data_IF_713669283556
#
_entry.id   IF_713669283556
#
_cell.length_a   1.000
_cell.length_b   1.000
_cell.length_c   1.000
_cell.angle_alpha   90.00
_cell.angle_beta   90.00
_cell.angle_gamma   90.00
#
_symmetry.space_group_name_H-M   'P 1'
#
loop_
_entity.id
_entity.type
_entity.pdbx_description
1 polymer ?
#
# COMPACT_ATOMS: atom_id res chain seq x y z
N UNK A 1 -9.60 -4.74 -16.72
CA UNK A 1 -8.17 -6.08 -16.84
C UNK A 1 -6.91 -4.80 -16.09
N UNK A 2 -7.20 -4.99 -15.04
CA UNK A 2 -5.91 -4.39 -14.07
C UNK A 2 -5.32 -5.85 -13.29
N UNK A 3 -4.34 -6.31 -13.79
CA UNK A 3 -3.57 -7.21 -13.09
C UNK A 3 -2.46 -6.90 -11.93
N UNK A 4 -3.02 -7.20 -11.04
CA UNK A 4 -1.85 -7.17 -9.80
C UNK A 4 -1.22 -8.28 -10.03
N UNK A 5 0.11 -8.05 -10.39
CA UNK A 5 1.21 -8.67 -11.52
C UNK A 5 1.69 -9.73 -9.93
N UNK A 6 1.16 -10.62 -10.00
CA UNK A 6 1.49 -11.95 -9.35
C UNK A 6 2.95 -11.99 -8.73
N UNK A 7 3.56 -11.90 -9.75
CA UNK A 7 5.30 -12.09 -9.99
C UNK A 7 5.55 -11.27 -8.91
N UNK A 8 4.84 -9.96 -8.54
CA UNK A 8 5.78 -8.61 -7.57
C UNK A 8 6.07 -9.48 -6.32
N UNK A 9 4.78 -10.14 -5.61
CA UNK A 9 4.98 -10.72 -4.16
C UNK A 9 6.22 -11.54 -4.10
N UNK A 10 6.68 -12.67 -4.47
CA UNK A 10 7.68 -13.32 -4.21
C UNK A 10 9.00 -12.20 -4.13
N UNK A 11 8.92 -10.96 -5.46
CA UNK A 11 10.19 -10.28 -5.14
C UNK A 11 10.37 -9.54 -3.86
N UNK A 12 9.25 -8.90 -2.98
CA UNK A 12 9.55 -8.51 -1.45
C UNK A 12 10.26 -9.92 -0.83
N UNK A 13 9.89 -10.65 -0.61
CA UNK A 13 10.74 -11.88 0.55
C UNK A 13 11.74 -11.83 -0.13
N UNK A 14 12.10 -12.05 -1.35
CA UNK A 14 13.60 -12.25 -1.91
C UNK A 14 14.24 -10.83 -1.60
N UNK A 15 14.07 -9.94 -1.66
CA UNK A 15 14.81 -9.19 -1.33
C UNK A 15 14.93 -8.62 0.26
N UNK A 16 13.81 -9.10 1.10
CA UNK A 16 14.09 -8.49 1.98
C UNK A 16 14.97 -9.80 2.28
N UNK A 17 14.74 -11.09 2.65
CA UNK A 17 15.82 -12.10 2.89
C UNK A 17 17.31 -12.21 2.30
N UNK A 18 17.02 -11.69 1.50
CA UNK A 18 18.96 -11.39 0.39
C UNK A 18 19.00 -10.67 0.74
N UNK A 19 18.77 -9.06 1.29
CA UNK A 19 19.15 -8.01 1.75
C UNK A 19 19.80 -7.74 2.86
N UNK A 20 19.69 -9.15 3.92
CA UNK A 20 20.33 -9.54 4.86
C UNK A 20 22.07 -10.29 4.83
N UNK A 21 22.12 -10.14 3.89
CA UNK A 21 23.55 -10.74 3.21
C UNK A 21 24.00 -9.58 1.99
N UNK A 22 23.06 -9.09 1.07
CA UNK A 22 23.69 -7.91 0.58
C UNK A 22 22.87 -6.81 0.48
N UNK A 23 23.69 -6.03 0.97
CA UNK A 23 22.76 -4.66 1.73
C UNK A 23 22.47 -3.82 0.25
N UNK A 24 23.78 -3.88 -0.59
CA UNK A 24 23.63 -3.09 -2.22
C UNK A 24 22.10 -2.98 -2.41
N UNK A 25 21.36 -4.23 -2.39
CA UNK A 25 19.46 -4.64 -2.64
C UNK A 25 18.91 -3.89 -1.80
N UNK A 26 19.05 -2.49 -1.11
CA UNK A 26 18.94 -1.36 -0.37
C UNK A 26 18.30 -0.37 -1.25
N UNK A 27 19.60 -0.37 -1.99
CA UNK A 27 19.32 1.00 -3.20
C UNK A 27 18.08 0.25 -4.56
N UNK A 28 18.24 -0.61 -4.85
CA UNK A 28 17.15 -1.15 -5.55
C UNK A 28 15.67 -0.90 -5.31
N UNK A 29 15.39 -0.96 -3.91
CA UNK A 29 14.27 -0.82 -3.27
C UNK A 29 14.04 0.64 -3.42
N UNK A 30 15.12 1.75 -2.77
CA UNK A 30 15.26 2.57 -2.84
C UNK A 30 14.40 3.47 -4.34
N UNK A 31 14.87 2.58 -5.30
CA UNK A 31 14.37 3.29 -6.96
C UNK A 31 13.29 2.54 -6.76
N UNK A 32 12.77 1.56 -6.71
CA UNK A 32 11.14 1.33 -6.67
C UNK A 32 10.46 2.24 -5.79
N UNK A 33 10.96 2.65 -4.85
CA UNK A 33 10.25 3.97 -3.85
C UNK A 33 10.01 5.29 -4.44
N UNK A 34 11.17 5.34 -5.40
CA UNK A 34 11.17 6.77 -6.01
C UNK A 34 10.22 6.82 -7.60
N UNK A 35 10.45 5.91 -8.15
CA UNK A 35 9.09 5.38 -9.46
C UNK A 35 7.87 5.65 -8.74
N UNK A 36 7.54 4.72 -7.14
CA UNK A 36 6.16 4.94 -6.45
C UNK A 36 5.80 6.24 -6.60
N UNK A 37 6.98 6.73 -6.13
CA UNK A 37 6.80 8.78 -5.59
C UNK A 37 6.50 9.34 -7.08
N UNK A 38 6.93 9.14 -8.22
CA UNK A 38 6.60 9.52 -8.95
C UNK A 38 5.75 9.54 -9.81
N UNK A 39 5.11 8.29 -9.97
CA UNK A 39 3.77 7.84 -10.63
C UNK A 39 2.18 7.98 -9.59
N UNK A 40 2.57 8.75 -8.30
CA UNK A 40 1.65 9.03 -7.56
C UNK A 40 1.12 10.50 -8.28
N UNK A 41 2.40 11.11 -8.17
CA UNK A 41 2.07 12.52 -8.94
C UNK A 41 1.10 12.49 -10.37
N UNK A 42 0.86 11.82 -11.08
CA UNK A 42 0.12 11.94 -11.93
C UNK A 42 -1.56 10.73 -11.44
N UNK A 43 -1.15 9.55 -11.20
CA UNK A 43 -2.51 8.69 -10.78
C UNK A 43 -2.84 8.79 -9.68
N UNK A 44 -2.32 9.33 -8.55
CA UNK A 44 -2.54 9.41 -7.24
C UNK A 44 -2.07 7.47 -6.69
N UNK A 45 -2.53 6.91 -5.77
CA UNK A 45 -2.47 6.01 -5.19
C UNK A 45 -2.60 4.90 -6.13
N UNK A 46 -2.60 4.56 -7.44
CA UNK A 46 -2.96 4.09 -8.61
C UNK A 46 -1.69 2.63 -8.45
N UNK A 47 -0.52 3.18 -8.19
CA UNK A 47 0.56 2.17 -7.79
C UNK A 47 0.19 1.09 -6.78
N UNK A 48 -0.18 1.27 -5.67
CA UNK A 48 -0.70 0.57 -4.74
C UNK A 48 -1.23 -0.28 -4.90
N UNK A 49 -2.57 -0.07 -5.75
CA UNK A 49 -3.31 -0.92 -6.20
C UNK A 49 -3.01 -2.01 -7.16
N UNK A 50 -1.72 -1.95 -8.22
CA UNK A 50 -1.47 -2.62 -9.35
C UNK A 50 -0.19 -2.92 -9.33
N UNK A 51 0.84 -2.21 -9.11
CA UNK A 51 2.08 -2.61 -8.89
C UNK A 51 3.33 -2.80 -7.92
N UNK A 52 2.64 -2.35 -6.49
CA UNK A 52 2.91 -2.54 -5.20
C UNK A 52 3.52 -4.14 -4.55
N UNK A 53 4.79 -4.20 -4.70
CA UNK A 53 5.32 -5.69 -4.54
C UNK A 53 4.61 -6.25 -3.18
N UNK A 54 4.72 -5.27 -2.10
CA UNK A 54 3.97 -5.75 -0.91
C UNK A 54 2.40 -5.57 -0.52
N UNK A 55 1.76 -5.39 -1.52
CA UNK A 55 0.47 -5.12 -2.02
C UNK A 55 0.08 -6.75 -2.60
N UNK A 56 0.78 -6.86 -3.74
CA UNK A 56 1.04 -8.37 -4.21
C UNK A 56 0.88 -9.49 -3.57
N UNK A 57 1.86 -9.38 -2.25
CA UNK A 57 2.82 -10.64 -1.39
C UNK A 57 1.17 -10.28 -0.63
N UNK A 58 0.71 -9.20 -0.18
CA UNK A 58 -0.20 -9.88 0.61
C UNK A 58 -1.80 -10.64 0.09
N UNK A 59 -1.80 -9.66 -0.97
CA UNK A 59 -3.04 -10.11 -1.64
C UNK A 59 -3.02 -11.64 -2.03
N UNK A 60 -1.58 -12.02 -2.35
CA UNK A 60 -1.69 -13.70 -2.78
C UNK A 60 -1.21 -14.58 -1.86
N UNK A 61 -0.09 -13.90 -1.29
CA UNK A 61 0.36 -14.97 0.20
C UNK A 61 -0.28 -14.79 1.29
N UNK A 62 -1.18 -13.96 1.63
CA UNK A 62 -1.64 -13.81 3.20
C UNK A 62 -2.83 -14.38 2.59
N UNK A 63 -3.69 -14.33 1.57
CA UNK A 63 -5.15 -14.66 1.27
C UNK A 63 -5.76 -16.19 1.65
N UNK A 64 -4.78 -16.87 1.91
CA UNK A 64 -5.16 -18.45 2.35
C UNK A 64 -5.08 -18.64 3.73
N UNK A 65 -4.51 -17.16 4.63
CA UNK A 65 -3.91 -17.39 6.15
C UNK A 65 -4.86 -16.30 6.49
N UNK A 66 -5.91 -15.04 5.91
CA UNK A 66 -6.65 -14.09 6.52
C UNK A 66 -7.86 -14.54 6.89
N UNK A 67 -7.70 -13.99 8.12
CA UNK A 67 -9.61 -14.13 8.83
C UNK A 67 -10.35 -13.58 8.19
N UNK A 68 -10.55 -13.06 6.97
CA UNK A 68 -11.37 -11.57 6.16
C UNK A 68 -11.94 -10.98 7.12
N UNK A 69 -11.53 -10.27 8.73
CA UNK A 69 -12.11 -9.31 9.49
C UNK A 69 -12.10 -8.34 8.92
N UNK A 70 -13.20 -7.59 9.22
CA UNK A 70 -13.44 -5.81 8.90
C UNK A 70 -11.79 -5.19 9.78
N UNK A 71 -11.31 -4.50 8.86
CA UNK A 71 -10.44 -3.35 8.73
C UNK A 71 -11.13 -2.47 10.13
N UNK A 72 -10.68 -2.36 11.63
CA UNK A 72 -11.02 -1.30 12.89
C UNK A 72 -10.95 0.09 11.47
N UNK A 73 -11.85 0.85 11.57
CA UNK A 73 -11.87 2.16 11.29
C UNK A 73 -11.28 3.05 12.25
N UNK A 74 -10.34 2.89 12.97
CA UNK A 74 -9.57 3.07 13.67
C UNK A 74 -8.65 3.16 13.50
N UNK A 75 -7.44 1.93 12.54
CA UNK A 75 -6.51 2.01 11.74
C UNK A 75 -6.34 2.59 10.25
N UNK A 76 -7.63 3.09 10.13
CA UNK A 76 -8.05 4.12 9.08
C UNK A 76 -7.77 5.44 9.32
N UNK A 77 -7.81 5.69 10.62
CA UNK A 77 -8.11 7.03 11.00
C UNK A 77 -6.94 8.15 10.81
N UNK A 78 -7.13 9.17 10.35
CA UNK A 78 -6.26 10.09 10.39
C UNK A 78 -5.58 10.35 11.47
N UNK A 79 -6.00 10.15 12.70
CA UNK A 79 -5.60 10.11 14.37
C UNK A 79 -4.98 9.03 14.53
N UNK A 80 -4.81 8.03 13.92
CA UNK A 80 -3.34 6.60 13.89
C UNK A 80 -2.32 7.10 12.90
N UNK A 81 -3.19 7.73 11.60
CA UNK A 81 -2.15 7.43 10.62
C UNK A 81 -0.85 8.69 10.92
N UNK A 82 -1.52 9.53 10.93
CA UNK A 82 -0.47 10.51 11.39
C UNK A 82 0.91 10.46 12.51
N UNK A 83 0.19 9.97 13.56
CA UNK A 83 1.17 9.80 14.38
C UNK A 83 2.23 8.66 14.32
N UNK A 84 2.01 7.35 13.76
CA UNK A 84 2.32 6.56 12.85
C UNK A 84 3.23 6.87 11.88
N UNK A 85 2.91 7.62 10.65
CA UNK A 85 3.46 7.88 9.67
C UNK A 85 5.05 8.73 10.54
N UNK A 86 4.15 9.82 11.50
CA UNK A 86 5.63 10.65 11.58
C UNK A 86 6.52 9.66 12.88
N UNK A 87 6.38 8.87 13.66
CA UNK A 87 6.83 8.22 14.38
C UNK A 87 7.87 7.18 13.16
N UNK A 88 7.82 6.77 12.16
CA UNK A 88 8.40 5.72 11.26
C UNK A 88 9.04 7.08 10.40
N UNK A 89 8.57 7.90 9.92
CA UNK A 89 9.78 8.73 9.03
C UNK A 89 10.51 9.52 10.52
N UNK A 90 10.48 9.91 11.17
CA UNK A 90 11.07 10.24 12.31
C UNK A 90 12.03 9.01 12.25
N UNK A 91 12.20 7.85 13.01
CA UNK A 91 13.13 6.83 13.16
C UNK A 91 13.68 6.32 11.94
N UNK A 92 13.29 6.77 10.72
CA UNK A 92 14.12 6.58 9.39
C UNK A 92 15.05 8.14 9.56
N UNK A 93 14.58 9.11 9.63
CA UNK A 93 15.64 10.07 9.47
C UNK A 93 16.60 10.25 10.68
N UNK A 94 16.31 9.73 11.71
CA UNK A 94 17.59 9.47 13.09
C UNK A 94 18.28 8.57 12.87
N UNK A 95 17.37 7.47 11.81
CA UNK A 95 18.85 6.38 12.03
C UNK A 95 19.17 6.46 10.40
N UNK A 96 19.30 7.75 9.27
CA UNK A 96 20.04 8.53 8.30
C UNK A 96 21.44 9.21 9.23
N UNK A 97 21.15 9.54 10.46
CA UNK A 97 21.28 10.74 11.06
C UNK A 97 22.83 10.17 11.92
N UNK A 98 22.33 9.08 12.59
CA UNK A 98 23.28 8.58 12.97
C UNK A 98 24.32 7.89 12.45
N UNK A 99 23.58 7.61 11.11
CA UNK A 99 24.60 6.78 10.01
C UNK A 99 25.43 7.65 9.31
N UNK A 100 25.27 8.85 9.26
CA UNK A 100 26.17 9.50 8.78
C UNK A 100 27.08 10.47 9.30
N UNK A 101 26.53 10.52 10.52
CA UNK A 101 27.81 11.06 11.72
C UNK A 101 28.62 9.96 12.24
N UNK A 102 28.14 8.67 11.69
CA UNK A 102 29.81 7.39 12.10
C UNK A 102 30.33 7.42 10.87
N UNK A 103 30.27 8.10 9.64
CA UNK A 103 30.82 8.22 8.41
C UNK A 103 31.01 6.68 7.81
N UNK A 104 29.92 6.13 8.07
CA UNK A 104 29.74 4.90 7.17
C UNK A 104 29.31 4.79 6.19
N UNK A 105 29.85 3.95 5.80
CA UNK A 105 29.72 2.92 4.11
C UNK A 105 28.32 3.24 3.54
N UNK A 106 28.25 3.17 2.48
CA UNK A 106 27.18 2.77 1.39
C UNK A 106 26.03 2.07 1.80
N UNK A 107 26.87 1.11 2.31
CA UNK A 107 26.52 -1.02 2.46
C UNK A 107 25.34 -0.29 3.58
N UNK A 108 25.70 0.48 5.08
CA UNK A 108 24.83 0.45 6.24
C UNK A 108 23.54 1.44 6.15
N UNK A 109 23.49 2.39 4.81
CA UNK A 109 22.37 2.19 4.66
C UNK A 109 21.89 1.46 4.08
N UNK A 110 22.13 1.26 2.72
CA UNK A 110 21.09 -0.15 2.36
C UNK A 110 20.46 -1.21 3.56
N UNK A 111 21.38 -1.68 4.40
CA UNK A 111 20.76 -2.05 5.53
C UNK A 111 19.20 -1.73 6.67
N UNK A 112 19.72 -0.43 6.70
CA UNK A 112 18.40 0.12 7.22
C UNK A 112 17.73 0.09 6.23
N UNK A 113 17.43 -0.14 5.14
CA UNK A 113 16.23 0.11 4.23
C UNK A 113 15.53 -1.06 4.18
N UNK A 114 16.92 -2.44 3.98
CA UNK A 114 15.83 -3.73 3.81
C UNK A 114 15.34 -4.12 5.58
N UNK A 115 16.17 -3.30 6.53
CA UNK A 115 15.77 -3.93 7.83
C UNK A 115 14.65 -3.20 8.75
N UNK A 116 14.14 -2.24 7.82
CA UNK A 116 12.43 -1.47 8.28
C UNK A 116 11.75 -2.22 6.94
N UNK A 117 11.90 -2.39 5.52
CA UNK A 117 10.92 -3.40 4.66
C UNK A 117 10.77 -4.76 5.21
N UNK A 118 11.44 -5.67 6.09
CA UNK A 118 11.90 -6.67 6.62
C UNK A 118 10.65 -6.45 8.33
N UNK A 119 11.12 -5.18 8.84
CA UNK A 119 9.76 -5.36 9.96
C UNK A 119 8.33 -5.27 9.86
N UNK A 120 8.30 -4.21 8.75
CA UNK A 120 7.36 -3.53 8.24
C UNK A 120 6.45 -4.44 7.21
N UNK A 121 7.02 -5.60 6.42
CA UNK A 121 6.72 -6.50 6.05
C UNK A 121 6.24 -8.04 7.13
N UNK A 122 7.04 -7.89 8.27
CA UNK A 122 6.41 -9.02 9.43
C UNK A 122 5.16 -8.17 9.73
N UNK A 123 5.09 -7.11 10.20
CA UNK A 123 3.90 -6.47 11.48
C UNK A 123 2.80 -6.21 9.92
N UNK A 124 2.84 -6.01 8.84
CA UNK A 124 1.84 -5.99 7.48
C UNK A 124 1.45 -7.47 7.78
N UNK A 125 2.22 -8.64 7.54
CA UNK A 125 1.74 -10.23 7.43
C UNK A 125 0.98 -10.45 8.87
N UNK A 126 1.01 -10.06 10.27
CA UNK A 126 0.36 -10.28 11.34
C UNK A 126 -0.96 -9.51 11.21
N UNK A 127 -0.99 -8.62 10.65
CA UNK A 127 -2.11 -8.02 10.93
C UNK A 127 -3.15 -8.10 9.21
N UNK A 128 -2.16 -8.73 8.30
CA UNK A 128 -2.83 -9.18 7.47
C UNK A 128 -3.68 -10.94 7.44
N UNK A 129 -3.18 -11.53 8.49
CA UNK A 129 -3.71 -12.36 8.90
C UNK A 129 -4.89 -12.39 9.78
N UNK A 130 -4.58 -11.76 10.98
CA UNK A 130 -5.73 -11.29 11.51
C UNK A 130 -6.87 -10.65 10.87
N UNK A 131 -6.46 -9.74 10.08
CA UNK A 131 -7.69 -8.46 9.62
C UNK A 131 -7.86 -9.01 8.17
N UNK A 132 -7.67 -7.86 7.37
CA UNK A 132 -7.86 -8.51 5.61
C UNK A 132 -6.40 -8.31 5.16
N UNK A 133 -6.46 -9.09 4.24
CA UNK A 133 -5.03 -8.39 3.74
C UNK A 133 -4.25 -7.19 3.28
N UNK A 134 -5.44 -6.23 3.41
CA UNK A 134 -4.88 -4.71 2.98
C UNK A 134 -4.98 -4.20 4.30
N UNK A 135 -4.97 -4.45 5.74
CA UNK A 135 -5.04 -3.76 6.52
C UNK A 135 -3.46 -2.41 6.56
N UNK A 136 -2.45 -3.34 6.13
CA UNK A 136 -1.40 -2.41 6.09
C UNK A 136 -1.45 -1.38 5.52
N UNK A 137 -2.14 -1.32 4.49
CA UNK A 137 -2.26 -0.46 3.45
C UNK A 137 -2.94 1.27 4.00
N UNK A 138 -3.69 0.85 4.85
CA UNK A 138 -4.21 2.01 5.57
C UNK A 138 -3.52 3.00 6.42
N UNK A 139 -2.50 2.66 7.07
CA UNK A 139 -1.69 3.72 7.62
C UNK A 139 0.03 3.55 7.12
N UNK A 140 -0.11 2.61 6.12
CA UNK A 140 1.54 2.71 5.07
C UNK A 140 1.81 3.92 5.00
N UNK A 141 3.31 4.20 5.35
CA UNK A 141 4.10 5.91 5.71
C UNK A 141 3.98 6.52 4.02
N UNK A 142 4.33 5.39 2.75
CA UNK A 142 4.25 5.42 1.36
C UNK A 142 2.75 5.81 0.88
N UNK A 143 1.62 4.78 1.43
CA UNK A 143 0.54 5.52 1.00
C UNK A 143 -0.29 7.00 1.35
N UNK A 144 0.13 7.14 2.86
CA UNK A 144 -0.40 7.81 3.32
C UNK A 144 0.27 9.18 2.45
N UNK A 145 1.34 8.96 2.30
CA UNK A 145 2.54 10.46 1.36
C UNK A 145 1.74 10.70 -0.07
N UNK A 146 1.40 9.51 -0.44
CA UNK A 146 0.55 9.30 -2.25
C UNK A 146 -0.94 9.93 -1.51
N UNK A 147 -1.40 9.79 -0.38
CA UNK A 147 -2.97 10.20 0.10
C UNK A 147 -2.75 12.15 0.16
N UNK A 148 -1.71 12.51 0.51
CA UNK A 148 -1.28 13.94 0.22
C UNK A 148 -1.17 14.38 -1.06
N UNK A 149 -0.36 13.68 -1.86
CA UNK A 149 0.08 14.36 -2.73
C UNK A 149 -0.65 14.28 -4.01
N UNK A 150 -1.34 13.06 -4.20
CA UNK A 150 -1.98 12.67 -5.48
C UNK A 150 -3.40 12.05 -5.20
N UNK A 151 -3.99 12.36 -3.96
CA UNK A 151 -5.35 11.57 -3.43
C UNK A 151 -6.50 11.83 -4.51
N UNK A 152 -5.93 12.95 -4.89
CA UNK A 152 -8.22 13.77 -5.40
C UNK A 152 -7.66 13.55 -7.03
N UNK A 153 -6.00 13.15 -8.02
CA UNK A 153 -6.55 12.86 -9.18
C UNK A 153 -6.88 11.40 -9.25
N UNK A 154 -7.27 11.74 -10.68
CA UNK A 154 -8.10 10.05 -11.38
C UNK A 154 -9.20 9.09 -10.60
N UNK A 155 -10.37 9.83 -10.17
CA UNK A 155 -11.65 9.75 -8.93
C UNK A 155 -12.29 8.30 -9.39
N UNK A 156 -12.38 7.50 -8.87
CA UNK A 156 -14.10 6.53 -9.33
C UNK A 156 -14.70 7.68 -9.58
N UNK A 157 -15.73 7.69 -10.69
CA UNK A 157 -17.04 8.38 -10.72
C UNK A 157 -18.21 7.00 -10.79
N UNK A 158 -19.20 7.44 -10.34
CA UNK A 158 -20.66 6.29 -10.12
C UNK A 158 -21.78 7.69 -10.39
N UNK A 159 -21.94 6.86 -11.70
CA UNK A 159 -23.25 7.29 -12.19
C UNK A 159 -24.21 6.25 -11.26
N UNK A 160 -25.13 7.88 -10.63
CA UNK A 160 -26.39 7.26 -9.44
C UNK A 160 -27.57 6.61 -9.99
N UNK A 161 -27.57 7.02 -11.33
CA UNK A 161 -28.93 6.58 -12.32
C UNK A 161 -28.93 5.25 -12.43
N UNK A 162 -28.22 4.64 -13.24
CA UNK A 162 -28.14 3.41 -13.15
C UNK A 162 -27.65 2.46 -12.18
N UNK A 163 -27.19 2.83 -10.86
CA UNK A 163 -26.79 1.97 -9.81
C UNK A 163 -28.22 1.50 -9.10
N UNK A 164 -28.11 0.34 -9.10
CA UNK A 164 -29.10 -0.26 -8.70
C UNK A 164 -28.82 -0.82 -6.95
N UNK A 165 -27.75 -0.32 -6.24
CA UNK A 165 -27.54 -0.68 -4.77
C UNK A 165 -27.07 -2.11 -4.20
N UNK A 166 -26.83 -2.79 -5.59
CA UNK A 166 -26.20 -4.06 -5.27
C UNK A 166 -25.07 -4.39 -4.30
N UNK A 167 -24.54 -3.06 -3.56
CA UNK A 167 -23.37 -3.61 -2.64
C UNK A 167 -21.95 -4.48 -3.17
N UNK A 168 -22.27 -5.41 -4.46
CA UNK A 168 -20.91 -5.99 -4.91
C UNK A 168 -19.86 -5.46 -5.24
N UNK A 169 -19.66 -3.86 -5.43
CA UNK A 169 -18.61 -3.24 -5.34
C UNK A 169 -17.75 -2.87 -3.87
N UNK A 170 -18.65 -2.99 -2.61
CA UNK A 170 -18.48 -2.60 -1.48
C UNK A 170 -17.59 -4.09 -1.04
N UNK A 171 -17.93 -5.19 -1.46
CA UNK A 171 -17.85 -6.09 -1.07
C UNK A 171 -16.29 -6.39 -1.68
N UNK A 172 -15.83 -6.41 -3.19
CA UNK A 172 -14.67 -6.76 -3.52
C UNK A 172 -13.48 -5.69 -3.25
N UNK A 173 -14.18 -4.51 -2.93
CA UNK A 173 -12.98 -3.98 -2.54
C UNK A 173 -11.93 -4.12 -1.45
N UNK A 174 -10.68 -4.33 -1.72
CA UNK A 174 -9.72 -4.26 -0.77
C UNK A 174 -9.34 -3.40 0.33
N UNK A 175 -10.08 -2.29 0.13
CA UNK A 175 -9.71 -1.15 1.10
C UNK A 175 -10.88 -1.22 2.09
N UNK A 176 -11.83 -2.16 1.96
CA UNK A 176 -13.38 -2.11 2.21
C UNK A 176 -14.21 -0.36 2.66
N UNK A 177 -13.66 0.14 1.28
CA UNK A 177 -14.80 1.57 1.31
C UNK A 177 -16.23 1.55 0.69
N UNK A 178 -16.56 2.45 1.02
CA UNK A 178 -18.41 2.60 0.84
C UNK A 178 -18.09 3.21 -0.29
N UNK A 179 -18.21 2.22 -1.54
CA UNK A 179 -18.24 2.60 -3.03
C UNK A 179 -18.86 3.80 -3.48
N UNK A 180 -20.19 3.84 -3.04
CA UNK A 180 -21.54 4.67 -3.21
C UNK A 180 -21.09 5.53 -2.80
N UNK A 181 -20.29 6.25 -1.81
CA UNK A 181 -20.01 7.51 -1.29
C UNK A 181 -18.81 7.70 -1.44
N UNK A 182 -18.17 7.32 -2.50
CA UNK A 182 -16.56 7.13 -2.45
C UNK A 182 -16.06 8.44 -3.13
N UNK A 183 -16.95 9.47 -3.85
CA UNK A 183 -16.83 10.60 -4.07
C UNK A 183 -14.66 10.84 -4.49
N UNK A 184 -14.84 12.26 -3.74
CA UNK A 184 -12.96 12.24 -3.83
C UNK A 184 -12.44 11.21 -2.63
N UNK A 185 -12.93 10.41 -2.39
CA UNK A 185 -11.85 9.62 -0.56
C UNK A 185 -10.90 9.17 -1.55
N UNK A 186 -9.26 10.05 -0.91
CA UNK A 186 -8.49 9.74 -1.38
C UNK A 186 -7.55 8.38 -0.75
N UNK A 187 -8.65 7.60 -0.23
CA UNK A 187 -7.68 6.13 0.56
C UNK A 187 -8.20 4.61 -0.54
N UNK A 188 -9.01 5.51 -1.94
CA UNK A 188 -9.14 4.27 -3.28
C UNK A 188 -7.67 4.42 -3.38
N UNK A 189 -7.18 2.96 -3.72
CA UNK A 189 -6.12 2.75 -4.73
C UNK A 189 -6.09 2.65 -6.20
N UNK A 190 -7.63 2.57 -6.63
CA UNK A 190 -7.67 2.80 -7.70
C UNK A 190 -7.43 1.33 -8.57
N UNK A 191 -8.00 -0.16 -8.00
CA UNK A 191 -7.58 -0.78 -8.31
C UNK A 191 -8.62 -1.51 -9.23
N UNK A 192 -9.09 -0.85 -9.72
CA UNK A 192 -10.89 -1.52 -10.82
C UNK A 192 -11.44 -2.48 -10.48
N UNK A 193 -11.21 -3.39 -9.32
CA UNK A 193 -11.98 -4.63 -8.95
C UNK A 193 -13.51 -4.23 -8.57
N UNK A 194 -14.19 -3.27 -8.91
CA UNK A 194 -15.61 -2.13 -8.31
C UNK A 194 -16.01 -2.26 -9.48
N UNK A 195 -15.59 -1.76 -10.85
CA UNK A 195 -15.99 -1.62 -12.34
C UNK A 195 -15.56 -3.03 -12.83
N UNK A 196 -15.28 -4.08 -12.82
CA UNK A 196 -15.22 -5.24 -13.18
C UNK A 196 -16.19 -6.35 -12.56
N UNK A 197 -16.80 -6.11 -11.27
CA UNK A 197 -17.68 -6.98 -10.92
C UNK A 197 -19.07 -6.05 -10.71
N UNK A 198 -19.31 -4.81 -11.56
CA UNK A 198 -21.08 -3.98 -11.41
C UNK A 198 -21.45 -4.86 -12.59
N UNK A 199 -22.52 -4.83 -12.31
CA UNK A 199 -23.38 -5.70 -13.38
C UNK A 199 -24.41 -4.94 -14.80
N UNK A 200 -23.98 -3.57 -14.07
CA UNK A 200 -24.57 -2.02 -14.74
C UNK A 200 -23.72 -1.59 -15.65
N UNK A 201 -22.33 -1.67 -15.34
CA UNK A 201 -21.26 -0.93 -15.34
C UNK A 201 -21.24 0.90 -15.31
N UNK A 202 -21.76 0.92 -13.69
CA UNK A 202 -22.00 2.40 -13.47
C UNK A 202 -20.79 2.84 -13.03
N UNK A 203 -19.63 2.41 -13.37
CA UNK A 203 -18.45 3.33 -12.27
C UNK A 203 -17.57 2.98 -13.47
N UNK A 204 -16.66 3.89 -13.44
CA UNK A 204 -15.38 4.65 -14.44
C UNK A 204 -14.50 5.32 -13.32
N UNK A 205 -13.12 5.34 -14.04
CA UNK A 205 -11.94 6.59 -13.62
C UNK A 205 -12.31 7.39 -14.49
#
# INVERSE_FOLDING_TARGET
MLKITPYLGPSVLIVSIAGLWYPMLGYFMLLVMGTLFISSIFRGRWFCGNLCPRGSYFDYGIIKISKKRKIPKVLSSMWVRIPVFSLMMAFMLYRISVTIAAQNTIELIGMIFVSICLVTTVIGTMLGGYFNTRSWCNFCPMGTMQRFIGGKKYQLKMDHESCIDCKKCEKVCPMELKVRDIGNNPDCIKCGRCIEICPKDSLSF
#
